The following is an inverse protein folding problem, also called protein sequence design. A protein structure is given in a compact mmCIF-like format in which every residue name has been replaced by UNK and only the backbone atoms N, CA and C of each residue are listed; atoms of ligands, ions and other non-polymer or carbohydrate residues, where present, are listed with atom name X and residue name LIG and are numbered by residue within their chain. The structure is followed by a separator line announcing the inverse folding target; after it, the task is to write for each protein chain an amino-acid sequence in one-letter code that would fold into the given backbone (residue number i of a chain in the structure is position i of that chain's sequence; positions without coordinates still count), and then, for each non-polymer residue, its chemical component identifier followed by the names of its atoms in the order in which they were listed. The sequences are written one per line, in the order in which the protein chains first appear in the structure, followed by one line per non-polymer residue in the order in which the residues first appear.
data_IF_133195032350
#
_entry.id   IF_133195032350
#
_cell.length_a   1.000
_cell.length_b   1.000
_cell.length_c   1.000
_cell.angle_alpha   90.00
_cell.angle_beta   90.00
_cell.angle_gamma   90.00
#
_symmetry.space_group_name_H-M   'P 1'
#
loop_
_entity.id
_entity.type
_entity.pdbx_description
1 polymer ?
#
# COMPACT_ATOMS: atom_id res chain seq x y z
N UNK A 1 -3.89 -6.85 -11.31
CA UNK A 1 -2.88 -5.01 -11.05
C UNK A 1 -1.23 -5.79 -10.73
N UNK A 2 -0.55 -5.32 -11.37
CA UNK A 2 1.06 -5.39 -10.93
C UNK A 2 1.27 -4.53 -10.11
N UNK A 3 1.28 -4.96 -8.64
CA UNK A 3 1.72 -3.69 -7.37
C UNK A 3 3.64 -3.76 -8.16
N UNK A 4 4.22 -2.84 -7.53
CA UNK A 4 5.38 -2.59 -7.60
C UNK A 4 6.12 -0.92 -6.55
N UNK A 5 7.58 -1.07 -6.33
CA UNK A 5 7.51 -0.11 -5.42
C UNK A 5 6.89 1.78 -5.80
N UNK A 6 6.66 1.80 -6.98
CA UNK A 6 6.29 2.82 -8.21
C UNK A 6 4.87 2.70 -7.58
N UNK A 7 3.79 2.02 -7.04
CA UNK A 7 2.47 2.05 -7.10
C UNK A 7 2.32 3.35 -6.18
N UNK A 8 1.58 4.04 -6.54
CA UNK A 8 0.74 4.95 -5.41
C UNK A 8 0.13 4.45 -4.19
N UNK A 9 -0.19 4.68 -3.43
CA UNK A 9 -1.45 4.81 -2.26
C UNK A 9 -2.28 4.82 -2.65
N UNK A 10 -2.89 5.94 -3.35
CA UNK A 10 -4.38 6.14 -3.70
C UNK A 10 -4.45 4.62 -4.79
N UNK A 11 -3.77 4.32 -5.65
CA UNK A 11 -4.20 3.70 -6.32
C UNK A 11 -4.49 2.40 -6.19
N UNK A 12 -3.64 1.94 -5.26
CA UNK A 12 -4.01 0.79 -4.17
C UNK A 12 -5.17 0.63 -3.69
N UNK A 13 -5.10 1.44 -2.70
CA UNK A 13 -6.68 2.01 -2.09
C UNK A 13 -8.44 1.93 -2.70
N UNK A 14 -8.11 2.40 -4.23
CA UNK A 14 -8.78 2.43 -5.23
C UNK A 14 -9.24 1.33 -5.44
N UNK A 15 -8.31 0.25 -5.78
CA UNK A 15 -8.12 -0.61 -6.51
C UNK A 15 -9.00 -1.71 -5.72
N UNK A 16 -8.29 -1.72 -4.40
CA UNK A 16 -8.90 -2.62 -3.52
C UNK A 16 -8.89 -1.87 -1.88
N UNK A 17 -9.53 -1.58 -0.85
CA UNK A 17 -10.00 -1.10 0.13
C UNK A 17 -9.55 -2.18 1.25
N UNK A 18 -9.55 -3.70 0.88
CA UNK A 18 -8.73 -4.29 2.00
C UNK A 18 -7.15 -3.76 2.13
N UNK A 19 -6.45 -3.03 1.10
CA UNK A 19 -4.98 -2.73 1.21
C UNK A 19 -5.02 -1.70 2.28
N UNK A 20 -5.58 -0.85 2.12
CA UNK A 20 -5.63 -0.41 4.25
C UNK A 20 -5.49 -0.81 5.28
N UNK A 21 -5.94 -2.47 5.50
CA UNK A 21 -5.75 -3.00 6.23
C UNK A 21 -4.24 -3.27 6.69
N UNK A 22 -3.50 -3.46 5.49
CA UNK A 22 -1.79 -3.76 5.05
C UNK A 22 -1.49 -2.19 5.51
N UNK A 23 -1.74 -1.27 5.13
CA UNK A 23 -1.13 0.26 5.28
C UNK A 23 -1.04 0.03 6.91
N UNK A 24 -2.38 0.33 7.68
CA UNK A 24 -2.75 -0.05 8.64
C UNK A 24 -1.36 -0.64 9.55
N UNK A 25 -1.53 -1.95 9.45
CA UNK A 25 -0.59 -2.60 10.23
C UNK A 25 0.53 -2.36 9.95
N UNK A 26 1.23 -1.59 9.27
CA UNK A 26 2.53 -1.80 8.99
C UNK A 26 2.58 0.13 9.65
N UNK A 27 1.87 0.52 10.35
CA UNK A 27 1.55 1.75 10.90
C UNK A 27 1.68 3.04 10.00
N UNK A 28 0.61 2.55 8.72
CA UNK A 28 0.53 3.55 7.63
C UNK A 28 -0.70 4.28 8.07
N UNK A 29 -1.14 5.08 8.73
CA UNK A 29 -2.57 5.57 9.05
C UNK A 29 -3.00 6.69 8.42
N UNK A 30 -2.07 7.51 7.86
CA UNK A 30 -2.39 8.88 7.41
C UNK A 30 -3.06 8.44 5.46
N UNK A 31 -4.17 7.62 5.76
CA UNK A 31 -4.63 7.01 4.44
C UNK A 31 -5.30 7.70 3.48
N UNK A 32 -5.80 9.04 4.49
CA UNK A 32 -7.04 10.28 3.71
C UNK A 32 -5.87 11.60 3.72
N UNK A 33 -4.60 11.45 4.05
CA UNK A 33 -3.79 12.67 4.03
C UNK A 33 -3.20 13.09 2.25
N UNK A 34 -3.84 14.26 1.87
CA UNK A 34 -3.52 14.38 0.44
C UNK A 34 -1.98 14.15 -0.29
N UNK A 35 -1.37 14.48 1.03
CA UNK A 35 0.44 14.22 0.21
C UNK A 35 0.74 12.70 0.17
N UNK A 36 0.31 11.77 0.93
CA UNK A 36 0.01 10.52 1.09
C UNK A 36 0.03 9.95 0.39
N UNK A 37 -1.35 10.09 -0.16
CA UNK A 37 -2.13 9.74 -1.48
C UNK A 37 -1.57 9.65 -2.55
N UNK A 38 -0.54 10.75 -3.10
CA UNK A 38 -0.02 11.16 -4.01
C UNK A 38 1.42 10.03 -3.94
N UNK A 39 2.37 9.81 -2.91
CA UNK A 39 3.40 8.98 -2.42
C UNK A 39 3.23 7.38 -2.98
N UNK A 40 4.92 7.16 -3.32
CA UNK A 40 4.76 5.93 -3.71
C UNK A 40 5.15 5.26 -2.64
N UNK A 41 5.08 3.61 -2.85
CA UNK A 41 5.35 2.49 -2.02
C UNK A 41 6.43 2.90 -1.54
N UNK A 42 7.64 3.38 -2.07
CA UNK A 42 9.41 3.10 -1.76
C UNK A 42 9.25 4.07 -0.53
N UNK A 43 8.49 5.54 -1.04
CA UNK A 43 8.58 6.81 -0.57
C UNK A 43 7.75 6.25 1.07
N UNK A 44 6.67 5.89 0.97
CA UNK A 44 5.98 5.59 2.06
C UNK A 44 7.15 4.56 3.12
N UNK A 45 6.96 3.59 2.40
CA UNK A 45 8.09 2.85 3.26
C UNK A 45 9.50 2.95 3.54
N UNK A 46 10.40 3.90 2.89
CA UNK A 46 11.66 4.70 3.88
C UNK A 46 10.90 5.43 4.94
N UNK A 47 9.78 6.54 4.77
CA UNK A 47 9.81 7.45 5.67
C UNK A 47 8.91 6.80 7.29
N UNK A 48 8.46 5.30 7.11
CA UNK A 48 7.64 4.89 8.09
C UNK A 48 8.52 3.30 8.70
N UNK A 49 10.02 3.23 7.88
CA UNK A 49 10.91 2.38 8.18
C UNK A 49 10.63 0.89 7.95
N UNK A 50 9.50 0.84 7.30
CA UNK A 50 8.63 -0.45 6.64
C UNK A 50 9.45 -1.19 5.28
N UNK A 51 9.83 -2.66 5.61
CA UNK A 51 10.40 -3.32 4.54
C UNK A 51 9.72 -2.97 3.39
N UNK A 52 9.91 -2.31 1.94
CA UNK A 52 9.37 -2.35 0.84
C UNK A 52 9.00 -3.63 0.24
N UNK A 53 10.24 -4.57 0.63
CA UNK A 53 9.37 -6.13 -0.23
C UNK A 53 8.14 -6.89 0.33
N UNK A 54 8.53 -6.76 2.05
CA UNK A 54 6.85 -7.15 2.61
C UNK A 54 5.85 -6.69 1.71
N UNK A 55 5.96 -5.20 2.04
CA UNK A 55 4.42 -4.54 2.11
C UNK A 55 3.72 -4.78 0.48
N UNK A 56 4.88 -4.61 -0.44
CA UNK A 56 4.72 -5.19 -1.97
C UNK A 56 4.12 -6.63 -1.85
N UNK A 57 4.56 -7.73 -1.32
CA UNK A 57 4.37 -8.83 -1.30
C UNK A 57 2.86 -9.25 -0.46
N UNK A 58 2.55 -8.82 0.76
CA UNK A 58 1.36 -8.15 1.75
C UNK A 58 0.19 -7.86 0.55
N UNK A 59 0.56 -6.61 0.12
CA UNK A 59 -0.47 -5.92 -1.01
C UNK A 59 -0.75 -6.75 -2.41
N UNK A 60 -0.11 -7.71 -2.93
CA UNK A 60 0.05 -8.25 -3.88
C UNK A 60 -1.09 -10.00 -3.18
N UNK A 61 -0.60 -10.33 -1.81
CA UNK A 61 -1.40 -11.40 -1.55
C UNK A 61 -3.10 -10.71 -1.53
N UNK A 62 -2.84 -9.64 -1.12
CA UNK A 62 -4.59 -9.18 -0.80
C UNK A 62 -5.46 -9.57 -1.91
N UNK A 63 -4.63 -8.39 -3.26
CA UNK A 63 -5.36 -8.25 -4.51
C UNK A 63 -6.06 -9.25 -5.17
N UNK A 64 -4.70 -10.39 -5.04
CA UNK A 64 -5.23 -11.76 -5.64
C UNK A 64 -5.89 -12.59 -5.25
N UNK A 65 -6.19 -12.37 -3.44
CA UNK A 65 -7.61 -12.97 -2.75
C UNK A 65 -8.65 -11.91 -3.21
N UNK A 66 -8.75 -11.11 -3.62
CA UNK A 66 -10.38 -10.71 -4.00
C UNK A 66 -11.43 -11.14 -4.86
N UNK A 67 -10.61 -12.00 -5.58
CA UNK A 67 -10.63 -12.53 -7.00
C UNK A 67 -11.89 -13.78 -6.28
N UNK A 68 -12.48 -14.12 -5.21
CA UNK A 68 -12.87 -15.34 -4.95
C UNK A 68 -14.56 -14.89 -3.87
#
# INVERSE_FOLDING_TARGET
MYIDKNSKLKDLINADKNTAKVFMKNHIHCLSCPLAMEETLENIANKHDVDINKLIVELNNIITKGEN
#
